data_IF_320330287191
#
_entry.id   IF_320330287191
#
_cell.length_a   1.000
_cell.length_b   1.000
_cell.length_c   1.000
_cell.angle_alpha   90.00
_cell.angle_beta   90.00
_cell.angle_gamma   90.00
#
_symmetry.space_group_name_H-M   'P 1'
#
loop_
_entity.id
_entity.type
_entity.pdbx_description
1 polymer ?
#
# COMPACT_ATOMS: atom_id res chain seq x y z
N UNK A 1 -0.09 5.26 24.06
CA UNK A 1 -0.14 4.50 22.57
C UNK A 1 -1.37 3.72 22.55
N UNK A 2 -2.16 4.36 21.47
CA UNK A 2 -3.71 3.48 21.37
C UNK A 2 -3.46 2.26 20.83
N UNK A 3 -4.68 1.56 21.85
CA UNK A 3 -5.11 0.12 21.53
C UNK A 3 -5.01 -0.05 20.12
N UNK A 4 -5.19 0.45 19.29
CA UNK A 4 -5.37 0.18 17.57
C UNK A 4 -3.72 -0.46 17.07
N UNK A 5 -2.85 0.20 17.79
CA UNK A 5 -1.34 -0.51 17.53
C UNK A 5 -0.61 -1.35 18.28
N UNK A 6 -1.52 -2.10 19.01
CA UNK A 6 -0.66 -3.39 19.96
C UNK A 6 -0.42 -4.23 19.48
N UNK A 7 -1.09 -4.69 18.06
CA UNK A 7 -0.58 -5.64 16.95
C UNK A 7 1.16 -5.66 16.72
N UNK A 8 1.20 -4.75 16.24
CA UNK A 8 2.60 -3.99 15.85
C UNK A 8 3.51 -4.24 16.95
N UNK A 9 3.16 -4.13 17.78
CA UNK A 9 4.50 -4.05 19.07
C UNK A 9 4.70 -5.77 19.43
N UNK A 10 3.60 -6.31 19.61
CA UNK A 10 3.30 -7.94 19.46
C UNK A 10 4.02 -8.36 18.09
N UNK A 11 4.09 -7.75 17.06
CA UNK A 11 4.96 -8.33 15.92
C UNK A 11 6.29 -8.54 15.75
N UNK A 12 6.69 -6.74 16.73
CA UNK A 12 7.75 -6.89 16.59
C UNK A 12 9.00 -7.13 18.10
N UNK A 13 7.55 -8.16 19.11
CA UNK A 13 8.26 -8.59 20.29
C UNK A 13 9.75 -9.06 20.00
N UNK A 14 10.05 -9.87 19.08
CA UNK A 14 11.06 -10.85 19.49
C UNK A 14 12.65 -9.87 18.49
N UNK A 15 12.04 -9.22 17.76
CA UNK A 15 13.31 -8.08 17.19
C UNK A 15 14.45 -7.54 17.70
N UNK A 16 15.47 -7.36 17.91
CA UNK A 16 16.20 -6.41 18.33
C UNK A 16 16.17 -5.07 18.52
N UNK A 17 16.57 -4.25 19.71
CA UNK A 17 15.68 -3.56 20.13
C UNK A 17 16.15 -2.47 19.12
N UNK A 18 17.53 -1.52 18.31
CA UNK A 18 17.94 -1.28 17.02
C UNK A 18 16.86 -1.65 16.15
N UNK A 19 16.75 -2.79 15.39
CA UNK A 19 15.23 -3.12 14.86
C UNK A 19 13.89 -2.71 14.91
N UNK A 20 13.25 -2.89 15.86
CA UNK A 20 12.49 -2.38 17.00
C UNK A 20 12.37 -0.48 16.57
N UNK A 21 13.09 0.19 16.93
CA UNK A 21 13.29 1.45 16.90
C UNK A 21 13.34 1.92 15.28
N UNK A 22 13.94 1.25 14.38
CA UNK A 22 13.70 1.36 12.95
C UNK A 22 12.18 1.37 12.31
N UNK A 23 11.65 -0.06 12.52
CA UNK A 23 10.39 -0.50 12.53
C UNK A 23 9.59 0.46 12.75
N UNK A 24 9.58 1.04 14.36
CA UNK A 24 8.60 1.98 14.83
C UNK A 24 8.51 3.40 14.46
N UNK A 25 10.12 3.51 13.73
CA UNK A 25 10.31 5.19 12.99
C UNK A 25 9.17 4.95 11.57
N UNK A 26 9.93 4.18 10.66
CA UNK A 26 8.97 3.71 9.36
C UNK A 26 7.82 3.98 9.62
N UNK A 27 6.63 2.57 10.18
CA UNK A 27 5.23 2.58 10.88
C UNK A 27 4.82 3.77 11.24
N UNK A 28 5.53 4.66 11.91
CA UNK A 28 4.64 6.38 12.32
C UNK A 28 5.43 7.28 11.05
N UNK A 29 6.25 7.16 10.90
CA UNK A 29 6.45 8.24 9.71
C UNK A 29 6.56 7.68 8.13
N UNK A 30 5.95 5.90 7.77
CA UNK A 30 5.46 6.00 6.60
C UNK A 30 4.52 6.81 5.80
N UNK A 31 3.54 7.86 6.64
CA UNK A 31 2.49 8.12 5.53
C UNK A 31 3.17 9.45 4.97
N UNK A 32 4.02 9.99 5.83
CA UNK A 32 4.88 11.07 5.42
C UNK A 32 5.91 11.36 4.07
N UNK A 33 6.51 9.85 4.37
CA UNK A 33 7.51 9.51 3.48
C UNK A 33 6.93 9.24 2.07
N UNK A 34 5.50 8.54 1.81
CA UNK A 34 5.20 7.76 0.91
C UNK A 34 4.09 8.45 0.43
N UNK A 35 3.23 8.86 1.17
CA UNK A 35 1.92 9.79 0.40
C UNK A 35 2.61 11.45 0.78
N UNK A 36 2.67 11.69 -0.07
CA UNK A 36 2.94 13.26 -0.68
C UNK A 36 1.76 13.85 -0.98
N UNK A 37 1.12 14.88 0.12
CA UNK A 37 -0.50 15.39 -0.38
C UNK A 37 -0.12 16.17 -1.72
N UNK A 38 -1.03 16.35 -2.50
CA UNK A 38 -1.09 17.65 -3.94
C UNK A 38 -0.03 16.88 -5.06
N UNK A 39 0.44 15.75 -5.17
CA UNK A 39 1.42 15.10 -6.12
C UNK A 39 0.17 14.23 -6.66
N UNK A 40 0.25 13.98 -8.02
CA UNK A 40 -1.01 13.25 -8.76
C UNK A 40 -0.07 12.15 -9.28
N UNK A 41 -0.26 11.09 -9.31
CA UNK A 41 0.64 9.70 -9.87
C UNK A 41 0.99 9.94 -11.08
N UNK A 42 2.16 9.31 -11.58
CA UNK A 42 2.45 8.87 -12.49
C UNK A 42 1.71 7.70 -13.82
N UNK A 43 0.52 8.81 -14.04
CA UNK A 43 -0.49 8.00 -15.43
C UNK A 43 0.15 6.82 -16.21
N UNK A 44 1.41 7.29 -17.17
CA UNK A 44 1.99 6.41 -17.69
C UNK A 44 2.20 5.04 -17.25
N UNK A 45 2.97 5.19 -15.76
CA UNK A 45 2.84 3.76 -14.74
C UNK A 45 1.80 3.18 -14.67
N UNK A 46 1.08 3.59 -14.16
CA UNK A 46 -0.59 3.39 -13.89
C UNK A 46 -1.19 2.53 -15.08
N UNK A 47 -1.24 3.13 -16.44
CA UNK A 47 -1.71 2.81 -17.57
C UNK A 47 -1.39 1.53 -17.87
N UNK A 48 0.26 1.45 -17.78
CA UNK A 48 1.25 0.45 -18.30
C UNK A 48 0.87 -0.85 -16.97
N UNK A 49 0.85 -0.80 -15.94
CA UNK A 49 0.45 -1.85 -14.79
C UNK A 49 -1.21 -2.40 -15.04
N UNK A 50 -2.26 -1.39 -15.23
CA UNK A 50 -3.49 -1.64 -14.75
C UNK A 50 -4.13 -2.50 -16.03
N UNK A 51 -3.02 -2.06 -17.23
CA UNK A 51 -3.60 -2.57 -18.99
C UNK A 51 -2.56 -4.27 -18.77
N UNK A 52 -1.23 -4.06 -18.02
CA UNK A 52 -0.37 -5.43 -17.86
C UNK A 52 -1.56 -7.02 -18.19
N UNK A 53 -0.59 -7.97 -18.73
CA UNK A 53 -1.27 -8.96 -18.34
C UNK A 53 -1.29 -9.84 -17.31
N UNK A 54 -1.42 -9.00 -16.21
CA UNK A 54 -1.25 -9.35 -14.48
C UNK A 54 -0.27 -10.56 -14.50
N UNK A 55 1.69 -10.07 -14.87
CA UNK A 55 2.40 -10.47 -14.60
C UNK A 55 2.89 -10.91 -12.61
N UNK A 56 2.45 -10.01 -12.13
CA UNK A 56 2.02 -10.22 -10.92
C UNK A 56 1.70 -11.17 -9.96
N UNK A 57 1.06 -12.01 -10.97
CA UNK A 57 -0.10 -13.04 -10.70
C UNK A 57 0.84 -14.34 -10.18
N UNK A 58 1.95 -14.22 -11.18
CA UNK A 58 2.77 -15.11 -10.85
C UNK A 58 4.27 -15.03 -9.35
N UNK A 59 4.38 -13.92 -9.22
CA UNK A 59 5.18 -13.33 -8.19
C UNK A 59 4.61 -12.55 -6.94
N UNK A 60 3.55 -12.66 -6.63
CA UNK A 60 3.02 -11.98 -5.59
C UNK A 60 2.61 -12.50 -4.33
N UNK A 61 3.70 -12.50 -3.54
CA UNK A 61 3.17 -13.60 -2.42
C UNK A 61 1.67 -13.13 -1.69
N UNK A 62 1.86 -12.13 -1.56
CA UNK A 62 0.13 -11.27 -0.78
C UNK A 62 -1.11 -12.36 -2.06
N UNK A 63 -0.95 -11.84 -3.24
CA UNK A 63 -2.21 -12.01 -3.61
C UNK A 63 -2.05 -13.42 -3.76
N UNK A 64 -1.33 -14.62 -3.75
CA UNK A 64 -1.52 -16.15 -2.84
C UNK A 64 -1.28 -16.25 -1.99
N UNK A 65 -1.23 -15.63 -0.53
CA UNK A 65 -2.00 -15.42 0.74
C UNK A 65 -3.30 -15.35 0.27
N UNK A 66 -3.69 -14.03 0.18
CA UNK A 66 -5.11 -13.50 0.19
C UNK A 66 -5.72 -13.93 -1.19
N UNK A 67 -5.54 -14.44 -1.75
CA UNK A 67 -6.83 -15.10 -3.00
C UNK A 67 -6.92 -14.17 -4.12
N UNK A 68 -7.06 -12.53 -3.59
CA UNK A 68 -8.00 -11.52 -3.93
C UNK A 68 -7.30 -10.10 -4.81
N UNK A 69 -7.56 -10.46 -5.71
CA UNK A 69 -7.59 -9.49 -6.93
C UNK A 69 -6.62 -7.90 -6.41
N UNK A 70 -7.81 -7.33 -6.06
CA UNK A 70 -7.71 -6.20 -5.25
C UNK A 70 -6.19 -5.66 -4.74
N UNK A 71 -5.66 -6.46 -4.32
CA UNK A 71 -4.34 -6.68 -3.54
C UNK A 71 -3.05 -6.57 -4.60
N UNK A 72 -3.92 -7.41 -5.86
CA UNK A 72 -2.41 -7.39 -6.69
C UNK A 72 -2.05 -6.29 -7.14
N UNK A 73 -0.80 -5.87 -7.60
CA UNK A 73 -0.17 -4.55 -8.03
C UNK A 73 -1.29 -4.34 -9.32
N UNK A 74 -1.86 -5.18 -10.29
CA UNK A 74 -2.41 -4.75 -12.00
C UNK A 74 -3.79 -4.27 -10.87
N UNK A 75 -4.50 -5.21 -9.59
CA UNK A 75 -6.05 -4.14 -8.81
C UNK A 75 -5.37 -3.15 -8.53
N UNK A 76 -4.43 -2.66 -7.92
CA UNK A 76 -3.70 -1.73 -7.17
C UNK A 76 -4.16 -0.73 -8.28
N UNK A 77 -3.60 -0.31 -9.36
CA UNK A 77 -3.10 0.24 -10.25
C UNK A 77 -4.63 0.43 -11.37
N UNK A 78 -5.57 -0.29 -11.14
CA UNK A 78 -6.82 -0.10 -11.69
C UNK A 78 -7.66 1.22 -10.92
N UNK A 79 -7.70 0.25 -9.50
CA UNK A 79 -8.43 1.22 -8.63
C UNK A 79 -7.32 3.13 -8.93
N UNK A 80 -6.25 3.05 -8.72
CA UNK A 80 -5.12 4.36 -8.89
C UNK A 80 -5.84 5.19 -9.93
N UNK A 81 -5.73 4.27 -10.82
CA UNK A 81 -6.67 4.92 -12.47
C UNK A 81 -7.89 5.78 -12.33
N UNK A 82 -8.65 4.90 -11.49
CA UNK A 82 -10.04 5.77 -11.59
C UNK A 82 -9.97 6.76 -10.20
N UNK A 83 -9.49 6.50 -9.43
CA UNK A 83 -9.05 7.80 -8.46
C UNK A 83 -8.43 8.55 -9.22
N UNK A 84 -7.82 8.61 -9.83
CA UNK A 84 -6.60 9.59 -10.45
C UNK A 84 -7.42 10.41 -11.56
N UNK A 85 -8.60 10.02 -12.20
CA UNK A 85 -9.22 10.51 -13.26
C UNK A 85 -10.90 10.74 -12.62
N UNK A 86 -11.28 10.78 -11.23
CA UNK A 86 -11.95 11.22 -10.42
C UNK A 86 -13.80 10.66 -11.16
N UNK A 87 -12.89 9.32 -11.29
CA UNK A 87 -14.29 8.33 -11.56
C UNK A 87 -14.54 7.57 -10.63
N UNK A 88 -13.72 7.30 -9.22
CA UNK A 88 -13.98 7.11 -8.15
C UNK A 88 -14.03 7.97 -6.93
N UNK A 89 -14.85 8.21 -6.65
CA UNK A 89 -14.56 9.02 -5.38
C UNK A 89 -14.69 8.52 -3.71
N UNK A 90 -13.40 8.86 -3.02
CA UNK A 90 -13.18 8.23 -1.61
C UNK A 90 -12.34 8.66 -0.75
N UNK A 91 -12.63 9.45 0.03
CA UNK A 91 -11.91 10.16 1.11
C UNK A 91 -10.90 8.92 1.64
N UNK A 92 -11.35 7.79 1.50
CA UNK A 92 -10.79 6.92 2.20
C UNK A 92 -10.03 5.96 1.63
N UNK A 93 -9.84 5.79 0.43
CA UNK A 93 -8.70 5.67 -0.75
C UNK A 93 -7.65 6.41 -0.61
N UNK A 94 -7.68 7.70 -0.62
CA UNK A 94 -6.37 8.45 -0.28
C UNK A 94 -5.87 7.72 1.02
N UNK A 95 -6.58 7.73 1.97
CA UNK A 95 -5.69 7.01 3.20
C UNK A 95 -4.94 5.79 3.38
N UNK A 96 -5.56 4.97 2.12
CA UNK A 96 -4.77 3.44 1.84
C UNK A 96 -3.90 3.23 1.47
N UNK A 97 -3.70 4.33 0.04
CA UNK A 97 -3.06 3.96 -0.75
C UNK A 97 -1.08 4.99 -0.33
#
# INVERSE_FOLDING_TARGET
>A
MSKKNAWVMKALHELPLAMKAKAMKHFLQGNKKYMKKGIRADMDAIIKCATCPNMCKFDCPVLEAEKNEALSPAGKARIAYFLENGLLDSDYAREIM
#
